data_IF_230248915737
#
_entry.id   IF_230248915737
#
_cell.length_a   1.000
_cell.length_b   1.000
_cell.length_c   1.000
_cell.angle_alpha   90.00
_cell.angle_beta   90.00
_cell.angle_gamma   90.00
#
_symmetry.space_group_name_H-M   'P 1'
#
loop_
_entity.id
_entity.type
_entity.pdbx_description
1 polymer ?
#
# COMPACT_ATOMS: atom_id res chain seq x y z
N UNK A 1 25.17 -12.01 -10.45
CA UNK A 1 25.01 -10.04 -10.34
C UNK A 1 23.09 -10.08 -10.77
N UNK A 2 22.32 -10.22 -10.29
CA UNK A 2 21.14 -9.50 -11.12
C UNK A 2 21.35 -7.88 -10.84
N UNK A 3 21.85 -7.41 -12.42
CA UNK A 3 21.44 -5.88 -12.43
C UNK A 3 20.00 -5.46 -11.45
N UNK A 4 20.26 -4.38 -10.80
CA UNK A 4 19.30 -4.17 -9.73
C UNK A 4 18.46 -2.70 -10.43
N UNK A 5 16.91 -3.49 -11.37
CA UNK A 5 16.17 -2.44 -12.29
C UNK A 5 16.15 -1.11 -11.49
N UNK A 6 16.10 -0.22 -12.36
CA UNK A 6 16.06 1.08 -11.84
C UNK A 6 14.59 1.10 -11.67
N UNK A 7 14.06 1.80 -10.62
CA UNK A 7 13.00 2.30 -10.34
C UNK A 7 13.17 3.70 -9.85
N UNK A 8 11.84 4.23 -10.60
CA UNK A 8 11.54 6.07 -10.37
C UNK A 8 10.07 6.05 -10.10
N UNK A 9 10.03 7.01 -9.30
CA UNK A 9 8.47 7.54 -9.03
C UNK A 9 8.23 8.84 -9.53
N UNK A 10 7.09 8.78 -10.42
CA UNK A 10 6.66 10.34 -10.76
C UNK A 10 5.14 9.96 -10.33
N UNK A 11 5.02 11.91 -10.85
CA UNK A 11 3.56 12.08 -9.88
C UNK A 11 3.33 11.26 -11.44
N UNK A 12 1.61 10.98 -11.21
CA UNK A 12 0.85 10.29 -12.21
C UNK A 12 0.26 11.16 -13.09
N UNK A 13 0.27 10.33 -14.55
CA UNK A 13 -0.64 11.24 -15.20
C UNK A 13 -2.00 10.64 -16.27
N UNK A 14 -3.06 11.37 -16.79
CA UNK A 14 -4.13 10.77 -17.42
C UNK A 14 -3.56 9.41 -18.20
N UNK A 15 -2.91 9.60 -19.16
CA UNK A 15 -2.19 8.76 -19.88
C UNK A 15 -1.61 7.62 -19.42
N UNK A 16 -1.00 7.30 -17.92
CA UNK A 16 -0.30 6.28 -17.37
C UNK A 16 -2.10 5.42 -16.66
N UNK A 17 -3.37 5.93 -16.36
CA UNK A 17 -4.16 5.03 -15.26
C UNK A 17 -4.15 4.24 -16.42
N UNK A 18 -4.32 4.14 -17.74
CA UNK A 18 -4.97 2.83 -18.40
C UNK A 18 -4.03 1.54 -18.24
N UNK A 19 -2.45 1.66 -18.81
CA UNK A 19 -1.38 1.05 -18.43
C UNK A 19 -1.57 0.58 -16.86
N UNK A 20 -1.67 1.03 -16.33
CA UNK A 20 -1.58 1.24 -14.55
C UNK A 20 -2.85 0.06 -14.44
N UNK A 21 -4.09 0.27 -14.77
CA UNK A 21 -5.23 -0.62 -14.48
C UNK A 21 -5.16 -1.64 -15.44
N UNK A 22 -4.29 -1.64 -16.59
CA UNK A 22 -4.14 -3.22 -17.11
C UNK A 22 -3.13 -4.20 -16.46
N UNK A 23 -2.51 -3.87 -15.01
CA UNK A 23 -1.58 -4.68 -14.70
C UNK A 23 -2.48 -5.86 -13.96
N UNK A 24 -1.74 -6.98 -13.42
CA UNK A 24 -2.43 -7.78 -12.82
C UNK A 24 -2.06 -7.23 -11.26
N UNK A 25 -2.42 -7.24 -10.22
CA UNK A 25 -2.47 -7.21 -8.87
C UNK A 25 -2.65 -8.52 -7.96
N UNK A 26 -3.40 -9.43 -8.58
CA UNK A 26 -3.30 -10.60 -7.52
C UNK A 26 -2.15 -11.16 -7.17
N UNK A 27 -2.41 -11.67 -5.77
CA UNK A 27 -1.52 -12.19 -4.81
C UNK A 27 -2.32 -13.91 -4.83
N UNK A 28 -0.83 -14.38 -3.98
CA UNK A 28 -1.41 -15.50 -3.19
C UNK A 28 -0.97 -15.43 -1.76
N UNK A 29 -1.94 -15.74 -0.89
CA UNK A 29 -2.36 -16.02 0.81
C UNK A 29 -2.05 -17.42 1.30
N UNK A 30 -0.47 -17.66 1.58
CA UNK A 30 -0.09 -18.67 2.31
C UNK A 30 -0.14 -18.68 4.15
N UNK A 31 -0.16 -17.52 4.41
CA UNK A 31 -0.03 -17.00 5.66
C UNK A 31 -0.89 -15.60 6.11
N UNK A 32 -1.30 -15.82 7.27
CA UNK A 32 -1.83 -14.87 7.88
C UNK A 32 -1.55 -14.27 8.80
N UNK A 33 -1.98 -13.25 9.60
CA UNK A 33 -0.52 -12.41 10.97
C UNK A 33 -2.20 -12.36 11.51
N UNK A 34 -2.22 -13.50 12.57
CA UNK A 34 -2.27 -12.90 14.30
C UNK A 34 -1.72 -11.09 15.20
N UNK A 35 -2.16 -10.14 14.87
CA UNK A 35 -2.13 -8.90 14.97
C UNK A 35 -2.05 -8.58 16.46
N UNK A 36 -1.05 -8.46 16.86
CA UNK A 36 -0.74 -8.14 18.29
C UNK A 36 -0.18 -6.57 18.63
N UNK A 37 -0.58 -5.85 18.71
CA UNK A 37 0.25 -4.54 19.48
C UNK A 37 1.66 -4.77 19.64
N UNK A 38 2.95 -4.17 20.09
CA UNK A 38 3.77 -4.23 20.43
C UNK A 38 4.98 -5.35 20.00
N UNK A 39 3.78 -5.97 19.29
CA UNK A 39 4.89 -7.44 18.43
C UNK A 39 5.53 -7.56 17.20
N UNK A 40 6.89 -8.00 16.78
CA UNK A 40 7.12 -7.72 15.51
C UNK A 40 6.23 -9.21 14.47
N UNK A 41 5.98 -8.53 13.32
CA UNK A 41 4.62 -9.11 12.60
C UNK A 41 5.52 -10.26 11.96
N UNK A 42 6.66 -11.01 12.27
CA UNK A 42 6.98 -12.26 11.80
C UNK A 42 6.62 -13.33 13.13
N UNK A 43 6.49 -12.60 14.27
CA UNK A 43 5.62 -13.85 15.77
C UNK A 43 4.46 -13.91 15.37
N UNK A 44 3.33 -12.92 14.76
CA UNK A 44 2.42 -13.51 14.49
C UNK A 44 1.96 -14.42 13.07
N UNK A 45 2.92 -14.61 12.35
CA UNK A 45 2.55 -15.18 11.35
C UNK A 45 2.81 -17.21 11.45
N UNK A 46 0.96 -17.26 10.93
CA UNK A 46 0.62 -18.88 10.83
C UNK A 46 0.09 -19.01 9.30
N UNK A 47 0.45 -20.47 8.88
CA UNK A 47 0.12 -20.81 7.64
C UNK A 47 -1.15 -21.05 7.57
N UNK A 48 -1.87 -20.78 6.01
CA UNK A 48 -3.14 -21.29 5.74
C UNK A 48 -3.18 -21.60 4.37
N UNK A 49 -4.22 -22.32 4.17
CA UNK A 49 -4.67 -22.75 3.02
C UNK A 49 -4.39 -21.97 1.77
N UNK A 50 -3.47 -22.25 1.01
CA UNK A 50 -3.18 -21.18 0.06
C UNK A 50 -3.95 -20.82 -1.27
N UNK A 51 -4.83 -19.67 -0.83
CA UNK A 51 -5.57 -18.97 -1.55
C UNK A 51 -5.39 -17.68 -2.63
N UNK A 52 -5.60 -17.41 -3.43
CA UNK A 52 -5.41 -16.25 -4.58
C UNK A 52 -6.80 -15.09 -3.81
N UNK A 53 -5.89 -13.80 -4.23
CA UNK A 53 -6.89 -12.80 -3.50
C UNK A 53 -6.48 -11.49 -4.71
N UNK A 54 -7.47 -11.17 -4.85
CA UNK A 54 -7.63 -9.72 -5.78
C UNK A 54 -8.46 -8.53 -5.17
N UNK A 55 -7.63 -6.81 -4.93
CA UNK A 55 -8.36 -6.21 -4.35
C UNK A 55 -8.88 -5.71 -5.31
N UNK A 56 -9.30 -6.15 -6.40
CA UNK A 56 -9.94 -5.47 -7.76
C UNK A 56 -9.19 -4.07 -7.81
N UNK A 57 -8.04 -3.71 -7.95
CA UNK A 57 -7.25 -2.37 -7.76
C UNK A 57 -7.99 -1.58 -9.12
N UNK A 58 -8.38 -0.31 -8.88
CA UNK A 58 -8.39 0.74 -9.96
C UNK A 58 -8.17 2.01 -9.78
N UNK A 59 -6.89 2.18 -10.32
CA UNK A 59 -6.16 3.65 -10.25
C UNK A 59 -7.09 4.65 -11.04
N UNK A 60 -7.89 4.42 -11.47
CA UNK A 60 -9.32 5.20 -12.60
C UNK A 60 -9.75 6.12 -11.33
N UNK A 61 -10.49 5.26 -10.35
CA UNK A 61 -11.10 6.14 -9.06
C UNK A 61 -10.13 7.03 -8.51
N UNK A 62 -8.88 7.23 -8.21
CA UNK A 62 -8.16 8.22 -8.24
C UNK A 62 -7.81 9.50 -8.86
N UNK A 63 -8.51 9.11 -10.06
CA UNK A 63 -8.16 10.48 -11.31
C UNK A 63 -8.66 12.04 -10.95
N UNK A 64 -9.22 11.66 -9.22
CA UNK A 64 -9.63 13.70 -9.23
C UNK A 64 -8.08 13.81 -7.59
N UNK A 65 -7.23 12.76 -7.79
CA UNK A 65 -6.03 13.34 -7.21
C UNK A 65 -4.92 13.60 -8.23
N UNK A 66 -5.06 13.75 -9.83
CA UNK A 66 -3.89 13.98 -10.54
C UNK A 66 -4.12 15.76 -10.53
N UNK A 67 -2.71 16.20 -9.94
CA UNK A 67 -2.86 17.92 -10.16
C UNK A 67 -3.67 18.21 -8.89
N UNK A 68 -3.83 17.83 -7.83
CA UNK A 68 -4.75 18.23 -6.53
C UNK A 68 -3.88 18.98 -5.58
N UNK A 69 -4.72 19.62 -4.61
CA UNK A 69 -3.56 20.05 -3.41
C UNK A 69 -3.65 19.57 -2.28
N UNK A 70 -4.59 19.04 -1.95
CA UNK A 70 -5.17 18.14 -1.20
C UNK A 70 -4.83 16.60 -1.17
N UNK A 71 -4.23 15.77 -2.48
CA UNK A 71 -3.36 14.71 -2.50
C UNK A 71 -2.50 14.16 -3.79
N UNK A 72 -2.38 13.45 -3.89
CA UNK A 72 -1.40 12.78 -5.46
C UNK A 72 -1.79 11.78 -5.37
N UNK A 73 -1.70 11.44 -6.77
CA UNK A 73 -1.71 10.23 -7.31
C UNK A 73 0.21 9.83 -8.10
N UNK A 74 0.98 8.80 -7.13
CA UNK A 74 1.83 8.49 -7.74
C UNK A 74 2.37 7.30 -8.53
N UNK A 75 3.06 7.11 -9.49
CA UNK A 75 3.41 5.93 -10.73
C UNK A 75 5.00 5.56 -10.52
N UNK A 76 4.80 4.24 -9.83
CA UNK A 76 6.35 3.66 -10.32
C UNK A 76 6.28 3.14 -11.66
N UNK A 77 8.13 3.50 -12.14
CA UNK A 77 8.29 3.31 -13.24
C UNK A 77 9.55 2.24 -12.77
N UNK A 78 9.52 1.08 -13.72
CA UNK A 78 10.59 0.19 -13.97
C UNK A 78 11.00 0.07 -15.69
N UNK A 79 12.28 0.49 -15.74
CA UNK A 79 12.83 0.67 -16.91
C UNK A 79 11.37 1.47 -18.33
N UNK A 80 11.15 2.24 -17.17
CA UNK A 80 10.74 3.65 -17.81
C UNK A 80 8.77 3.34 -18.22
N UNK A 81 8.26 1.94 -17.35
CA UNK A 81 7.12 1.01 -17.98
C UNK A 81 6.39 1.64 -16.50
N UNK A 82 5.11 1.87 -16.53
CA UNK A 82 4.33 1.37 -15.15
C UNK A 82 4.04 0.73 -14.87
N UNK A 83 5.07 0.12 -13.27
CA UNK A 83 4.77 -0.96 -12.12
C UNK A 83 4.17 -1.05 -11.07
N UNK A 84 3.64 -0.01 -10.78
CA UNK A 84 2.39 0.09 -9.41
C UNK A 84 2.58 1.71 -9.39
N UNK A 85 0.98 1.97 -8.94
CA UNK A 85 0.73 2.94 -8.18
C UNK A 85 0.59 3.13 -6.72
N UNK A 86 0.28 4.79 -6.22
CA UNK A 86 -0.02 4.74 -4.71
C UNK A 86 -0.68 5.95 -4.68
N UNK A 87 -1.83 6.09 -4.52
CA UNK A 87 -2.95 7.48 -3.70
C UNK A 87 -2.91 7.68 -2.19
N UNK A 88 -2.61 8.98 -2.39
CA UNK A 88 -2.31 9.49 -0.79
C UNK A 88 -3.16 10.68 -0.72
N UNK A 89 -3.42 11.14 0.33
CA UNK A 89 -4.81 12.52 0.79
C UNK A 89 -4.46 12.77 1.98
N UNK A 90 -4.60 14.47 1.99
CA UNK A 90 -4.88 14.81 3.36
C UNK A 90 -5.95 14.57 4.37
N UNK A 91 -5.70 13.80 5.57
CA UNK A 91 -6.52 12.60 6.39
C UNK A 91 -7.01 14.31 7.08
N UNK A 92 -8.39 14.04 7.64
CA UNK A 92 -8.94 15.05 8.52
C UNK A 92 -8.15 14.77 9.75
N UNK A 93 -7.49 14.48 10.26
CA UNK A 93 -6.39 13.97 11.58
C UNK A 93 -5.29 14.54 11.46
N UNK A 94 -5.11 15.79 10.06
CA UNK A 94 -3.70 15.73 10.22
C UNK A 94 -2.57 15.02 9.81
N UNK A 95 -2.72 13.36 9.32
CA UNK A 95 -1.63 12.80 8.52
C UNK A 95 -2.30 12.95 7.14
N UNK A 96 -1.32 11.91 6.35
CA UNK A 96 -1.29 11.45 5.20
C UNK A 96 -1.70 10.03 5.34
N UNK A 97 -3.05 10.17 4.43
CA UNK A 97 -4.08 8.75 4.26
C UNK A 97 -3.16 8.08 2.97
N UNK A 98 -2.60 6.88 2.87
CA UNK A 98 -2.36 6.36 1.78
C UNK A 98 -3.69 5.46 1.30
N UNK A 99 -4.48 5.68 0.26
CA UNK A 99 -6.08 5.86 -0.11
C UNK A 99 -5.82 3.72 -0.80
N UNK A 100 -4.74 4.23 -0.96
CA UNK A 100 -3.99 2.41 -2.35
C UNK A 100 -2.98 2.48 -2.40
N UNK A 101 -2.42 1.54 -2.50
CA UNK A 101 -1.07 1.05 -2.65
C UNK A 101 -0.85 -0.20 -3.76
N UNK A 102 -0.50 -0.28 -4.88
CA UNK A 102 -0.36 -1.51 -5.61
C UNK A 102 0.56 -1.65 -6.57
N UNK A 103 1.50 -3.10 -6.31
CA UNK A 103 2.37 -2.90 -7.68
C UNK A 103 2.06 -4.62 -8.16
N UNK A 104 2.36 -4.32 -9.34
CA UNK A 104 1.68 -5.09 -10.75
C UNK A 104 2.69 -6.12 -10.35
N UNK A 105 1.90 -7.95 -10.18
CA UNK A 105 2.49 -8.76 -9.88
C UNK A 105 3.69 -8.97 -10.26
N UNK A 106 4.25 -8.84 -11.87
CA UNK A 106 5.24 -9.22 -12.74
C UNK A 106 6.61 -7.99 -12.34
N UNK A 107 6.01 -6.68 -11.58
CA UNK A 107 7.27 -5.96 -10.80
C UNK A 107 7.09 -5.98 -9.46
N UNK A 108 6.98 -7.25 -8.89
CA UNK A 108 7.01 -7.05 -7.16
C UNK A 108 8.45 -7.39 -7.23
N UNK A 109 8.66 -7.34 -5.62
CA UNK A 109 10.54 -7.69 -5.24
C UNK A 109 11.12 -6.87 -6.12
N UNK A 110 11.01 -5.82 -6.79
CA UNK A 110 11.67 -4.87 -7.56
C UNK A 110 12.34 -3.81 -6.93
N UNK A 111 11.48 -3.34 -5.44
CA UNK A 111 11.83 -2.18 -4.65
C UNK A 111 10.46 -1.02 -4.99
N UNK A 112 9.28 -1.28 -5.94
CA UNK A 112 8.72 -0.20 -6.13
C UNK A 112 7.97 0.06 -5.09
N UNK A 113 7.09 -0.50 -4.37
CA UNK A 113 6.38 -0.22 -2.89
C UNK A 113 7.43 0.32 -1.71
N UNK A 114 8.51 0.06 -2.08
CA UNK A 114 8.77 0.88 -0.89
C UNK A 114 9.17 2.48 -1.70
N UNK A 115 9.76 2.24 -2.77
CA UNK A 115 9.73 3.58 -3.52
C UNK A 115 8.71 4.39 -3.29
N UNK A 116 7.35 3.77 -3.80
CA UNK A 116 6.01 4.63 -3.57
C UNK A 116 5.72 5.29 -2.12
N UNK A 117 6.37 3.90 -1.26
CA UNK A 117 5.86 4.87 0.26
C UNK A 117 6.78 6.15 0.44
N UNK A 118 8.04 5.78 0.09
CA UNK A 118 9.02 6.69 0.25
C UNK A 118 8.75 7.89 -0.24
N UNK A 119 7.82 8.36 -1.48
CA UNK A 119 7.61 9.19 -2.33
C UNK A 119 6.30 9.72 -1.00
N UNK A 120 5.39 8.96 -1.07
CA UNK A 120 3.91 9.56 -0.04
C UNK A 120 4.76 10.34 1.42
N UNK A 121 5.84 9.62 2.27
CA UNK A 121 6.00 9.99 2.90
C UNK A 121 6.92 11.67 2.59
N UNK A 122 7.50 11.63 1.68
CA UNK A 122 8.15 12.54 1.40
C UNK A 122 7.05 13.87 0.75
N UNK A 123 5.89 13.15 0.13
CA UNK A 123 4.82 14.26 -0.44
C UNK A 123 4.18 14.83 1.48
N UNK A 124 4.23 14.00 2.50
CA UNK A 124 3.12 14.08 3.72
C UNK A 124 4.11 15.32 4.51
N UNK A 125 5.32 15.30 4.28
CA UNK A 125 6.27 16.25 5.13
C UNK A 125 6.28 17.49 3.97
N UNK A 126 6.10 17.67 2.57
CA UNK A 126 6.58 18.95 1.85
C UNK A 126 4.82 19.30 2.36
N UNK A 127 3.81 18.66 2.63
CA UNK A 127 2.70 19.30 3.05
C UNK A 127 2.18 19.47 4.27
N UNK A 128 3.13 19.65 5.19
CA UNK A 128 3.44 19.64 6.75
C UNK A 128 2.74 18.96 7.84
N UNK A 129 2.05 17.72 7.04
CA UNK A 129 1.43 16.92 7.92
C UNK A 129 2.09 15.95 9.04
N UNK A 130 1.42 15.80 9.96
CA UNK A 130 2.38 14.82 11.45
C UNK A 130 2.73 13.39 10.73
N UNK A 131 2.50 12.82 10.13
CA UNK A 131 2.92 11.77 9.61
C UNK A 131 2.16 10.73 8.37
N UNK A 132 2.16 9.80 8.40
CA UNK A 132 0.93 8.83 7.32
C UNK A 132 0.70 7.76 7.81
N UNK A 133 -0.66 7.70 7.68
CA UNK A 133 -1.31 6.34 7.91
C UNK A 133 -1.91 5.57 6.85
N UNK A 134 -2.51 4.37 7.12
CA UNK A 134 -2.70 3.39 6.08
C UNK A 134 -3.41 2.23 6.84
N UNK A 135 -4.34 1.46 6.32
CA UNK A 135 -4.95 -0.03 6.35
C UNK A 135 -4.51 -1.07 5.39
N UNK A 136 -4.60 -1.81 5.78
CA UNK A 136 -4.41 -3.25 4.95
C UNK A 136 -5.11 -4.44 6.01
N UNK A 137 -4.93 -5.27 5.75
CA UNK A 137 -5.51 -7.04 5.93
C UNK A 137 -4.77 -7.19 6.23
N UNK A 138 -5.24 -8.48 7.31
CA UNK A 138 -3.84 -9.29 8.24
C UNK A 138 -4.18 -10.22 6.81
N UNK A 139 -4.54 -10.72 6.20
CA UNK A 139 -3.98 -11.29 4.54
C UNK A 139 -2.80 -11.31 3.87
N UNK A 140 -2.84 -9.76 3.61
CA UNK A 140 -1.55 -9.15 3.33
C UNK A 140 -0.38 -9.04 3.95
N UNK A 141 0.45 -10.59 4.31
CA UNK A 141 1.38 -10.37 5.34
C UNK A 141 2.72 -9.61 4.59
N UNK A 142 2.82 -9.74 3.25
CA UNK A 142 3.84 -8.80 2.32
C UNK A 142 3.71 -7.08 2.46
N UNK A 143 2.35 -6.89 2.35
CA UNK A 143 2.19 -5.54 2.98
C UNK A 143 2.57 -5.15 4.90
N UNK A 144 2.21 -6.22 5.38
CA UNK A 144 2.42 -6.04 6.57
C UNK A 144 3.94 -5.71 6.45
N UNK A 145 4.68 -6.69 6.39
CA UNK A 145 6.38 -6.70 6.74
C UNK A 145 6.82 -5.21 5.60
N UNK A 146 6.24 -4.64 4.98
CA UNK A 146 6.30 -3.55 4.29
C UNK A 146 6.95 -2.61 5.52
N UNK A 147 5.71 -2.08 5.80
CA UNK A 147 4.99 -1.10 7.03
C UNK A 147 5.97 -1.42 7.43
N UNK A 148 6.08 -2.32 8.78
CA UNK A 148 7.14 -2.42 9.28
C UNK A 148 8.36 -2.37 9.05
N UNK A 149 9.17 -2.65 8.06
CA UNK A 149 9.84 -2.80 7.91
C UNK A 149 10.79 -1.02 6.93
N UNK A 150 9.42 0.17 7.08
CA UNK A 150 9.67 1.15 6.85
C UNK A 150 9.07 1.98 7.84
N UNK A 151 9.22 1.40 8.92
CA UNK A 151 9.00 2.25 10.36
C UNK A 151 7.52 2.43 10.80
N UNK A 152 6.70 2.11 10.01
CA UNK A 152 5.25 1.67 10.98
C UNK A 152 5.22 0.93 11.75
N UNK A 153 4.26 1.77 12.80
CA UNK A 153 4.03 1.15 14.04
C UNK A 153 2.35 0.39 13.56
N UNK A 154 1.86 -0.15 14.40
CA UNK A 154 0.38 -0.85 14.29
C UNK A 154 0.22 -0.33 15.50
N UNK A 155 -1.39 0.58 14.54
CA UNK A 155 -1.93 1.28 15.84
C UNK A 155 -3.77 1.26 15.99
N UNK A 156 -3.81 0.44 15.48
CA UNK A 156 -5.31 -0.42 15.63
C UNK A 156 -5.39 -1.87 14.52
N UNK A 157 -6.54 -2.39 15.42
CA UNK A 157 -6.63 -3.93 14.80
C UNK A 157 -8.69 -3.50 15.02
N UNK A 158 -9.29 -3.96 13.59
CA UNK A 158 -10.65 -3.86 13.87
C UNK A 158 -10.86 -5.39 13.39
N UNK A 159 -11.81 -6.16 14.25
CA UNK A 159 -12.05 -7.47 13.68
C UNK A 159 -13.45 -7.28 12.44
N UNK A 160 -14.52 -6.39 12.84
CA UNK A 160 -15.10 -6.01 12.42
C UNK A 160 -15.38 -5.61 10.94
N UNK A 161 -14.58 -4.40 10.82
CA UNK A 161 -14.63 -3.40 9.17
C UNK A 161 -15.06 -4.01 8.10
N UNK A 162 -14.62 -5.66 8.16
CA UNK A 162 -14.73 -6.08 6.64
C UNK A 162 -16.28 -7.26 6.97
N UNK A 163 -16.84 -7.56 8.25
CA UNK A 163 -17.68 -8.53 8.66
C UNK A 163 -19.49 -8.55 7.69
N UNK A 164 -19.56 -7.61 6.95
CA UNK A 164 -20.35 -7.55 6.27
C UNK A 164 -20.00 -7.45 4.51
N UNK A 165 -18.62 -7.79 4.39
CA UNK A 165 -18.56 -7.76 2.85
C UNK A 165 -18.81 -9.82 2.93
N UNK A 166 -19.03 -10.02 1.99
CA UNK A 166 -19.65 -11.22 2.26
C UNK A 166 -18.29 -12.18 1.67
N UNK A 167 -17.55 -11.41 0.39
CA UNK A 167 -16.04 -12.18 0.02
C UNK A 167 -15.05 -12.54 1.50
N UNK A 168 -15.11 -11.63 2.46
CA UNK A 168 -13.98 -11.43 3.04
C UNK A 168 -14.47 -11.44 4.75
N UNK A 169 -15.49 -12.21 5.36
CA UNK A 169 -16.25 -11.62 6.68
C UNK A 169 -15.54 -12.19 7.41
N UNK A 170 -14.24 -12.55 7.47
CA UNK A 170 -13.13 -13.24 8.65
C UNK A 170 -11.76 -11.91 8.93
N UNK A 171 -11.57 -11.18 7.79
CA UNK A 171 -10.60 -10.27 7.64
C UNK A 171 -10.43 -9.71 8.47
N UNK A 172 -9.13 -9.10 9.18
CA UNK A 172 -8.93 -8.27 10.26
C UNK A 172 -8.27 -6.96 9.74
N UNK A 173 -8.77 -5.96 10.03
CA UNK A 173 -8.16 -4.49 8.94
C UNK A 173 -7.03 -4.34 10.71
N UNK A 174 -6.29 -3.80 10.05
CA UNK A 174 -5.00 -3.29 10.46
C UNK A 174 -4.38 -1.94 10.30
N UNK A 175 -4.25 -0.99 10.48
CA UNK A 175 -4.34 0.42 11.07
C UNK A 175 -2.43 0.57 10.96
N UNK A 176 -2.14 1.06 10.41
CA UNK A 176 -0.62 1.54 10.54
C UNK A 176 -0.44 2.80 10.33
N UNK A 177 0.82 3.43 11.02
CA UNK A 177 0.63 5.08 11.32
C UNK A 177 2.65 4.71 11.51
N UNK A 178 3.23 6.07 10.59
CA UNK A 178 4.32 6.36 10.74
C UNK A 178 4.38 7.77 11.22
N UNK A 179 4.62 8.08 12.37
CA UNK A 179 4.53 9.40 13.31
C UNK A 179 6.15 10.11 12.69
N UNK A 180 6.04 11.84 11.91
CA UNK A 180 7.11 12.00 11.88
C UNK A 180 7.78 12.98 13.51
N UNK A 181 8.90 13.39 13.87
CA UNK A 181 9.51 13.78 14.45
C UNK A 181 9.61 15.74 14.45
#
# INVERSE_FOLDING_TARGET
MQQQKKVAVVEATSGMLQALQALDYRFSVTQELEAVFDRPVRDGLYSVATREKNYFNNPQQFSSLLNNRDGALFTALVEDRPAGYLAVSRHWNGLALVEDIAVGSAFRRSGCGCALLQRAISWAREQQLAGVTLETQNTNVAACLLYEKMGFELGGIDRYLYRALHAHPAETALFWYLWFQ
#
